data_IF_961903032053
#
_entry.id   IF_961903032053
#
_cell.length_a   1.000
_cell.length_b   1.000
_cell.length_c   1.000
_cell.angle_alpha   90.00
_cell.angle_beta   90.00
_cell.angle_gamma   90.00
#
_symmetry.space_group_name_H-M   'P 1'
#
loop_
_entity.id
_entity.type
_entity.pdbx_description
1 polymer ?
#
# COMPACT_ATOMS: atom_id res chain seq x y z
N UNK A 1 -3.33 20.49 -11.58
CA UNK A 1 -2.15 20.82 -10.35
C UNK A 1 -1.59 19.26 -9.98
N UNK A 2 -0.48 19.23 -9.61
CA UNK A 2 0.80 18.07 -9.36
C UNK A 2 0.05 18.25 -7.87
N UNK A 3 -0.42 16.85 -7.41
CA UNK A 3 -0.27 16.55 -6.20
C UNK A 3 0.92 16.82 -5.27
N UNK A 4 0.98 17.36 -3.68
CA UNK A 4 1.97 18.05 -3.04
C UNK A 4 3.16 16.74 -2.26
N UNK A 5 4.07 16.87 -2.96
CA UNK A 5 5.08 15.70 -1.98
C UNK A 5 4.67 15.31 -0.53
N UNK A 6 5.23 14.20 -0.38
CA UNK A 6 4.88 13.78 1.06
C UNK A 6 6.05 14.50 2.24
N UNK A 7 5.43 15.15 2.53
CA UNK A 7 6.57 16.22 3.47
C UNK A 7 7.39 15.49 4.74
N UNK A 8 8.29 16.06 4.82
CA UNK A 8 9.40 15.36 6.15
C UNK A 8 8.99 16.63 7.53
N UNK A 9 8.76 15.93 7.95
CA UNK A 9 8.09 16.20 9.46
C UNK A 9 9.49 16.49 10.08
N UNK A 10 9.04 17.84 11.20
CA UNK A 10 10.07 18.14 12.21
C UNK A 10 11.19 16.96 12.94
N UNK A 11 12.55 17.05 12.68
CA UNK A 11 12.84 16.10 13.92
C UNK A 11 12.48 16.10 15.23
N UNK A 12 12.12 17.64 15.80
CA UNK A 12 11.81 17.87 17.27
C UNK A 12 10.18 17.73 17.95
N UNK A 13 9.56 18.03 16.90
CA UNK A 13 7.82 17.44 16.42
C UNK A 13 7.82 16.00 16.49
N UNK A 14 8.19 15.26 15.59
CA UNK A 14 8.20 13.85 15.49
C UNK A 14 8.75 13.35 16.58
N UNK A 15 9.68 13.39 17.44
CA UNK A 15 10.35 12.87 18.85
C UNK A 15 9.45 13.17 19.98
N UNK A 16 8.97 14.80 20.06
CA UNK A 16 8.05 15.05 21.50
C UNK A 16 6.82 14.04 21.25
N UNK A 17 6.28 13.81 19.49
CA UNK A 17 5.23 13.15 19.47
C UNK A 17 5.68 11.47 20.07
N UNK A 18 6.63 11.38 19.65
CA UNK A 18 6.61 9.75 19.64
C UNK A 18 7.25 9.66 21.61
N UNK A 19 7.60 10.12 22.17
CA UNK A 19 7.43 10.47 23.64
C UNK A 19 6.25 10.16 24.34
N UNK A 20 5.63 11.21 23.56
CA UNK A 20 3.94 11.03 24.59
C UNK A 20 3.52 9.71 24.32
N UNK A 21 3.84 9.14 23.16
CA UNK A 21 3.08 7.74 22.48
C UNK A 21 3.60 6.80 23.35
N UNK A 22 5.30 6.77 23.05
CA UNK A 22 5.59 6.05 24.08
C UNK A 22 5.35 5.78 25.93
N UNK A 23 5.13 6.90 26.85
CA UNK A 23 4.85 6.99 27.98
C UNK A 23 3.54 6.20 28.49
N UNK A 24 2.49 5.94 27.95
CA UNK A 24 1.52 4.96 28.47
C UNK A 24 1.98 3.37 28.16
N UNK A 25 2.58 3.12 27.49
CA UNK A 25 3.29 1.81 27.08
C UNK A 25 4.41 0.82 27.61
N UNK A 26 5.55 1.86 28.31
CA UNK A 26 6.02 0.89 29.01
C UNK A 26 7.02 1.57 30.48
N UNK A 27 7.41 0.71 31.39
CA UNK A 27 7.42 1.32 32.27
C UNK A 27 8.23 3.18 32.80
N UNK A 28 8.17 3.38 33.78
CA UNK A 28 8.83 4.89 33.93
C UNK A 28 10.32 4.75 33.92
N UNK A 29 11.02 3.33 34.20
CA UNK A 29 12.33 3.19 34.14
C UNK A 29 12.83 3.33 32.49
N UNK A 30 11.51 2.04 31.96
CA UNK A 30 12.16 2.11 30.64
C UNK A 30 11.72 3.51 29.73
N UNK A 31 11.07 4.75 30.29
CA UNK A 31 10.59 5.52 29.44
C UNK A 31 11.49 6.59 29.83
N UNK A 32 12.59 6.52 31.04
CA UNK A 32 13.46 7.30 31.59
C UNK A 32 14.86 7.20 30.50
N UNK A 33 15.04 5.84 30.20
CA UNK A 33 16.28 5.35 29.43
C UNK A 33 15.66 6.21 28.16
N UNK A 34 14.50 5.98 27.25
CA UNK A 34 13.96 6.08 26.20
C UNK A 34 14.54 7.71 25.83
N UNK A 35 13.65 8.60 26.93
CA UNK A 35 14.04 10.08 27.01
C UNK A 35 15.92 10.59 26.54
N UNK A 36 16.25 9.47 27.58
CA UNK A 36 17.62 10.19 27.51
C UNK A 36 18.44 9.42 26.17
N UNK A 37 17.85 8.39 25.48
CA UNK A 37 18.21 8.25 24.08
C UNK A 37 17.61 9.14 22.99
N UNK A 38 16.59 9.50 22.89
CA UNK A 38 16.27 10.80 22.26
C UNK A 38 16.99 12.19 22.93
N UNK A 39 17.08 12.33 23.73
CA UNK A 39 17.91 13.69 23.99
C UNK A 39 19.78 13.64 23.77
N UNK A 40 19.96 12.29 23.60
CA UNK A 40 21.01 11.95 22.86
C UNK A 40 21.11 12.34 21.41
N UNK A 41 20.41 11.82 21.07
CA UNK A 41 20.07 11.60 19.22
C UNK A 41 19.37 13.33 19.03
N UNK A 42 18.87 13.92 19.57
CA UNK A 42 18.81 15.51 19.53
C UNK A 42 20.20 16.08 19.55
N UNK A 43 20.75 15.76 19.70
CA UNK A 43 22.43 16.72 20.46
C UNK A 43 22.67 17.60 19.14
N UNK A 44 23.17 18.69 19.33
CA UNK A 44 23.40 19.77 18.42
C UNK A 44 24.53 19.21 17.16
N UNK A 45 24.51 18.71 15.87
CA UNK A 45 25.73 18.22 15.10
C UNK A 45 25.68 16.36 15.47
N UNK A 46 24.47 15.83 16.29
CA UNK A 46 24.01 14.54 16.69
C UNK A 46 24.10 13.91 15.27
N UNK A 47 23.72 12.58 15.71
CA UNK A 47 23.15 11.76 14.86
C UNK A 47 21.72 11.93 13.90
N UNK A 48 21.03 12.29 14.74
CA UNK A 48 19.37 12.86 14.42
C UNK A 48 19.16 13.94 13.13
N UNK A 49 20.07 14.93 13.61
CA UNK A 49 20.30 16.25 12.65
C UNK A 49 20.73 16.34 11.71
N UNK A 50 21.68 15.18 11.61
CA UNK A 50 22.79 14.76 10.37
C UNK A 50 21.66 13.81 9.70
N UNK A 51 20.78 12.95 10.30
CA UNK A 51 19.77 11.90 9.35
C UNK A 51 18.62 12.94 8.92
N UNK A 52 18.13 13.61 9.69
CA UNK A 52 17.13 14.64 8.98
C UNK A 52 17.66 15.46 8.00
N UNK A 53 19.07 15.90 8.16
CA UNK A 53 19.58 16.49 6.59
C UNK A 53 19.27 15.95 5.37
N UNK A 54 20.04 14.63 5.85
CA UNK A 54 19.73 14.03 4.94
C UNK A 54 18.42 13.28 4.46
N UNK A 55 17.37 13.11 4.92
CA UNK A 55 15.75 12.80 4.86
C UNK A 55 15.34 14.05 3.80
N UNK A 56 15.42 15.09 4.38
CA UNK A 56 15.55 16.29 3.72
C UNK A 56 15.87 16.60 1.85
N UNK A 57 17.02 15.88 2.11
CA UNK A 57 17.70 16.09 0.68
C UNK A 57 17.16 14.85 -0.04
N UNK A 58 16.98 13.68 0.41
CA UNK A 58 16.16 12.88 -0.05
C UNK A 58 15.01 12.87 -1.05
N UNK A 59 14.15 13.90 -0.14
CA UNK A 59 12.47 14.32 0.02
C UNK A 59 13.08 15.34 -1.46
N UNK A 60 13.85 16.04 -1.70
CA UNK A 60 13.72 16.68 -2.61
C UNK A 60 14.20 15.92 -4.20
N UNK A 61 14.81 14.91 -4.22
CA UNK A 61 15.00 14.05 -5.14
C UNK A 61 13.93 12.76 -5.74
N UNK A 62 13.19 12.01 -4.68
CA UNK A 62 12.35 11.52 -4.95
C UNK A 62 10.62 12.49 -4.90
N UNK A 63 9.94 11.52 -5.99
CA UNK A 63 8.93 11.99 -5.80
C UNK A 63 7.70 11.63 -4.48
N UNK A 64 8.12 10.67 -4.04
CA UNK A 64 7.62 10.23 -3.27
C UNK A 64 9.07 9.26 -1.97
N UNK A 65 9.39 10.39 -0.82
CA UNK A 65 10.83 10.05 -0.07
C UNK A 65 10.43 8.38 0.38
N UNK A 66 9.85 7.53 0.97
CA UNK A 66 9.23 6.87 2.05
C UNK A 66 8.49 5.50 0.99
N UNK A 67 8.04 6.23 -0.52
CA UNK A 67 7.38 4.70 -1.05
C UNK A 67 7.92 3.32 -1.28
N UNK A 68 9.57 3.32 -1.41
CA UNK A 68 10.21 2.15 -1.23
C UNK A 68 10.76 1.64 -0.38
N UNK A 69 11.01 2.36 0.98
CA UNK A 69 11.62 1.96 2.26
C UNK A 69 9.81 1.09 3.06
N UNK A 70 8.89 1.42 3.00
CA UNK A 70 7.38 1.30 3.40
C UNK A 70 7.05 -0.02 2.85
N UNK A 71 7.09 0.34 1.34
CA UNK A 71 6.76 -1.19 0.86
C UNK A 71 7.56 -2.12 1.03
N UNK A 72 9.12 -2.01 1.23
CA UNK A 72 10.34 -3.17 1.45
C UNK A 72 9.50 -3.60 3.03
N UNK A 73 9.55 -2.43 4.19
CA UNK A 73 9.09 -2.77 5.67
C UNK A 73 8.36 -3.29 5.93
N UNK A 74 7.30 -3.42 5.10
CA UNK A 74 5.97 -3.14 5.66
C UNK A 74 5.24 -4.70 4.98
N UNK A 75 5.55 -4.72 3.89
CA UNK A 75 5.54 -5.79 3.17
C UNK A 75 6.46 -7.21 2.50
N UNK A 76 7.51 -6.41 1.21
CA UNK A 76 8.15 -7.48 0.51
C UNK A 76 9.37 -8.08 1.30
N UNK A 77 9.76 -7.60 2.63
CA UNK A 77 10.58 -8.26 3.41
C UNK A 77 10.07 -9.06 4.95
N UNK A 78 8.58 -9.11 4.62
CA UNK A 78 7.95 -9.49 5.72
C UNK A 78 7.46 -11.43 5.17
N UNK A 79 8.19 -12.22 5.79
CA UNK A 79 8.73 -13.87 5.72
C UNK A 79 6.92 -14.48 5.75
N UNK A 80 6.34 -13.86 6.84
CA UNK A 80 4.96 -14.36 7.36
C UNK A 80 4.26 -15.01 5.91
N UNK A 81 3.97 -16.13 6.06
CA UNK A 81 2.82 -16.29 4.85
C UNK A 81 1.51 -15.56 4.91
N UNK A 82 1.65 -15.27 3.53
CA UNK A 82 0.39 -13.87 3.05
C UNK A 82 -1.16 -14.37 3.99
N UNK A 83 -1.63 -15.78 4.04
CA UNK A 83 -2.81 -15.73 4.22
C UNK A 83 -3.01 -15.23 6.18
N UNK A 84 -3.86 -14.46 6.11
CA UNK A 84 -4.35 -13.99 7.78
C UNK A 84 -3.16 -12.69 8.05
N UNK A 85 -1.76 -12.97 7.88
CA UNK A 85 -0.78 -11.60 8.02
C UNK A 85 -1.05 -10.91 7.46
N UNK A 86 -1.04 -10.86 5.73
CA UNK A 86 -0.90 -9.73 4.95
C UNK A 86 -2.23 -9.50 4.12
N UNK A 87 -2.49 -10.48 3.66
CA UNK A 87 -3.69 -10.59 2.81
C UNK A 87 -5.09 -10.28 3.59
N UNK A 88 -5.62 -8.91 3.32
CA UNK A 88 -7.05 -8.49 3.65
C UNK A 88 -8.53 -9.81 2.89
N UNK A 89 -9.00 -9.71 3.91
CA UNK A 89 -10.29 -10.78 3.15
C UNK A 89 -11.05 -9.47 3.67
N UNK A 90 -12.34 -9.77 2.71
CA UNK A 90 -13.55 -8.86 2.48
C UNK A 90 -14.81 -10.59 2.52
N UNK A 91 -15.64 -9.98 2.91
CA UNK A 91 -16.74 -11.16 3.10
C UNK A 91 -18.03 -10.11 2.47
N UNK A 92 -18.64 -10.48 1.47
CA UNK A 92 -19.68 -9.89 1.17
C UNK A 92 -21.14 -10.37 1.47
N UNK A 93 -22.14 -9.68 1.35
CA UNK A 93 -23.67 -10.16 2.14
C UNK A 93 -24.01 -11.34 1.25
N UNK A 94 -24.30 -12.27 2.04
CA UNK A 94 -24.66 -13.76 1.71
C UNK A 94 -25.74 -13.41 0.37
N UNK A 95 -25.35 -14.97 -0.73
CA UNK A 95 -26.31 -14.90 -1.29
C UNK A 95 -26.28 -16.39 -1.81
N UNK A 96 -27.59 -17.00 -1.82
CA UNK A 96 -28.15 -17.82 -1.88
C UNK A 96 -28.02 -18.64 -3.74
N UNK A 97 -27.84 -19.77 -3.89
CA UNK A 97 -27.58 -20.08 -5.57
C UNK A 97 -28.65 -21.70 -5.02
N UNK A 98 -29.39 -21.70 -5.74
CA UNK A 98 -30.03 -22.81 -6.06
C UNK A 98 -29.67 -23.89 -6.70
N UNK A 99 -28.78 -23.40 -8.16
CA UNK A 99 -28.25 -24.37 -8.87
C UNK A 99 -26.63 -24.23 -9.16
N UNK A 100 -25.83 -25.06 -9.75
CA UNK A 100 -24.32 -24.62 -10.00
C UNK A 100 -24.94 -23.43 -10.97
N UNK A 101 -25.64 -23.86 -12.24
CA UNK A 101 -25.97 -22.82 -13.12
C UNK A 101 -25.86 -21.22 -12.59
N UNK A 102 -26.61 -20.87 -11.42
CA UNK A 102 -27.26 -19.39 -11.03
C UNK A 102 -25.30 -19.62 -10.57
N UNK A 103 -24.89 -19.98 -9.67
CA UNK A 103 -23.61 -19.85 -9.35
C UNK A 103 -22.38 -19.31 -10.05
N UNK A 104 -22.18 -20.03 -11.50
CA UNK A 104 -22.02 -19.70 -12.86
C UNK A 104 -22.28 -18.76 -13.37
N UNK A 105 -23.20 -18.25 -13.15
CA UNK A 105 -23.97 -17.51 -13.76
C UNK A 105 -23.77 -15.74 -12.89
N UNK A 106 -23.84 -15.95 -11.96
CA UNK A 106 -23.10 -14.68 -10.73
C UNK A 106 -21.73 -14.70 -10.84
N UNK A 107 -20.60 -15.44 -11.26
CA UNK A 107 -19.60 -15.28 -11.16
C UNK A 107 -19.42 -15.21 -12.62
N UNK A 108 -19.61 -15.35 -13.84
CA UNK A 108 -20.09 -14.53 -14.97
C UNK A 108 -20.15 -13.39 -14.95
N UNK A 109 -21.37 -12.92 -13.98
CA UNK A 109 -21.59 -11.40 -13.87
C UNK A 109 -20.73 -10.88 -13.06
N UNK A 110 -20.33 -10.99 -12.18
CA UNK A 110 -19.05 -10.61 -11.30
C UNK A 110 -17.84 -10.06 -11.95
N UNK A 111 -17.16 -10.77 -13.07
CA UNK A 111 -16.35 -11.09 -13.93
C UNK A 111 -16.45 -9.91 -15.16
N UNK A 112 -17.81 -9.78 -16.00
CA UNK A 112 -18.19 -8.71 -16.55
C UNK A 112 -17.96 -7.64 -16.02
N UNK A 113 -18.36 -7.34 -14.46
CA UNK A 113 -18.30 -6.32 -13.55
C UNK A 113 -16.83 -5.84 -13.70
N UNK A 114 -16.45 -6.82 -13.28
CA UNK A 114 -14.56 -5.95 -13.09
C UNK A 114 -14.07 -5.43 -13.99
N UNK A 115 -14.40 -6.68 -15.84
CA UNK A 115 -13.84 -5.63 -17.04
C UNK A 115 -14.34 -4.52 -16.98
N UNK A 116 -15.61 -3.81 -16.96
CA UNK A 116 -16.05 -3.00 -17.14
C UNK A 116 -15.76 -1.67 -16.27
N UNK A 117 -15.35 -1.90 -14.98
CA UNK A 117 -14.59 -1.12 -14.04
C UNK A 117 -12.92 -1.02 -14.78
N UNK A 118 -12.04 -2.09 -15.61
CA UNK A 118 -10.78 -2.51 -15.89
C UNK A 118 -11.04 -1.43 -16.98
N UNK A 119 -11.80 -1.37 -17.40
CA UNK A 119 -12.02 -0.42 -18.69
C UNK A 119 -12.19 0.88 -18.70
N UNK A 120 -12.81 1.29 -17.14
CA UNK A 120 -12.66 2.72 -16.68
C UNK A 120 -11.15 3.20 -16.11
N UNK A 121 -10.30 2.75 -15.71
CA UNK A 121 -9.14 2.22 -15.42
C UNK A 121 -7.76 2.55 -16.52
N UNK A 122 -8.26 2.15 -17.74
CA UNK A 122 -7.62 1.71 -18.60
C UNK A 122 -7.49 3.18 -19.70
N UNK A 123 -8.84 3.37 -19.42
CA UNK A 123 -9.06 5.06 -20.26
C UNK A 123 -8.72 6.03 -19.69
N UNK A 124 -8.21 5.37 -18.25
CA UNK A 124 -8.14 6.90 -17.19
C UNK A 124 -9.15 7.88 -16.64
N UNK A 125 -10.17 7.47 -16.85
CA UNK A 125 -11.81 7.87 -16.60
C UNK A 125 -12.10 7.77 -15.25
N UNK A 126 -11.35 7.16 -14.10
CA UNK A 126 -11.51 7.13 -13.00
C UNK A 126 -12.02 8.50 -12.35
N UNK A 127 -12.50 9.26 -11.90
CA UNK A 127 -13.20 10.11 -11.25
C UNK A 127 -12.18 10.16 -9.77
N UNK A 128 -11.10 11.66 -10.10
CA UNK A 128 -10.12 11.88 -8.87
C UNK A 128 -11.31 11.87 -7.61
N UNK A 129 -10.75 11.19 -6.60
CA UNK A 129 -10.97 11.08 -5.26
C UNK A 129 -10.75 12.51 -4.69
N UNK A 130 -11.46 12.68 -3.59
CA UNK A 130 -10.78 14.32 -3.17
C UNK A 130 -10.89 13.67 -1.53
N UNK A 131 -10.39 14.45 -0.58
CA UNK A 131 -10.61 14.28 0.90
C UNK A 131 -11.72 14.87 1.30
N UNK A 132 -12.46 14.18 2.03
CA UNK A 132 -14.10 14.57 2.97
C UNK A 132 -13.70 15.11 3.93
N UNK A 133 -12.68 14.94 5.02
CA UNK A 133 -12.61 16.00 6.35
C UNK A 133 -11.17 16.68 6.50
N UNK A 134 -9.93 16.99 6.93
CA UNK A 134 -9.38 17.12 7.57
C UNK A 134 -8.34 17.88 6.22
N UNK A 135 -8.87 18.07 4.79
CA UNK A 135 -8.18 18.79 3.41
C UNK A 135 -9.61 18.80 2.75
N UNK A 136 -11.01 18.89 2.97
CA UNK A 136 -12.08 18.93 2.41
C UNK A 136 -11.76 19.19 0.63
N UNK A 137 -12.26 18.38 -0.07
CA UNK A 137 -11.44 18.79 -1.77
C UNK A 137 -10.28 18.47 -1.96
N UNK A 138 -9.24 18.57 -1.65
CA UNK A 138 -8.04 18.25 -1.67
C UNK A 138 -7.92 16.80 -3.07
N UNK A 139 -7.24 16.80 -3.96
CA UNK A 139 -7.21 15.38 -4.85
C UNK A 139 -6.35 14.47 -4.67
N UNK A 140 -6.89 13.26 -4.44
CA UNK A 140 -5.80 12.10 -3.70
C UNK A 140 -5.25 11.51 -5.02
N UNK A 141 -4.14 10.74 -4.42
CA UNK A 141 -3.62 10.22 -5.24
C UNK A 141 -4.49 9.02 -5.66
N UNK A 142 -4.40 8.67 -7.33
CA UNK A 142 -4.87 7.56 -7.81
C UNK A 142 -4.14 6.72 -8.23
N UNK A 143 -2.74 6.43 -8.13
CA UNK A 143 -1.78 5.56 -8.67
C UNK A 143 -2.51 3.78 -7.86
N UNK A 144 -2.93 4.08 -6.61
CA UNK A 144 -3.56 2.47 -6.36
C UNK A 144 -4.29 1.88 -7.34
N UNK A 145 -5.31 2.62 -7.70
CA UNK A 145 -5.95 2.02 -8.51
C UNK A 145 -5.36 1.71 -9.64
N UNK A 146 -4.49 2.27 -10.20
CA UNK A 146 -3.67 1.79 -11.59
C UNK A 146 -3.18 0.50 -11.21
N UNK A 147 -2.77 0.09 -10.18
CA UNK A 147 -2.24 -1.49 -10.07
C UNK A 147 -2.98 -2.03 -9.82
N UNK A 148 -4.48 -2.14 -9.53
CA UNK A 148 -5.01 -3.06 -9.10
C UNK A 148 -5.46 -4.64 -10.04
N UNK A 149 -4.91 -4.06 -10.82
CA UNK A 149 -5.13 -5.59 -12.19
C UNK A 149 -3.86 -5.66 -13.21
N UNK A 150 -2.95 -4.78 -12.58
CA UNK A 150 -1.11 -4.44 -13.22
C UNK A 150 -0.25 -5.07 -12.36
N UNK A 151 -0.63 -5.69 -11.22
CA UNK A 151 0.03 -6.23 -10.13
C UNK A 151 0.38 -7.44 -9.86
N UNK A 152 1.63 -8.23 -9.60
CA UNK A 152 2.23 -9.47 -8.85
C UNK A 152 2.81 -9.61 -7.69
N UNK A 153 3.19 -10.23 -6.78
CA UNK A 153 3.76 -10.56 -5.91
C UNK A 153 4.56 -12.07 -6.15
N UNK A 154 6.11 -11.54 -6.33
CA UNK A 154 7.11 -12.83 -6.83
C UNK A 154 8.12 -12.77 -5.74
N UNK A 155 7.86 -14.58 -5.38
CA UNK A 155 8.63 -14.50 -3.86
C UNK A 155 9.80 -14.68 -4.33
N UNK A 156 10.69 -13.91 -3.20
CA UNK A 156 12.03 -13.90 -3.70
C UNK A 156 12.97 -14.48 -2.02
N UNK A 157 13.95 -14.92 -2.41
CA UNK A 157 14.83 -15.87 -1.26
C UNK A 157 15.05 -14.65 0.08
N UNK A 158 15.76 -13.49 -0.10
CA UNK A 158 15.83 -12.28 1.08
C UNK A 158 14.59 -11.00 0.94
N UNK A 159 13.68 -11.15 -0.12
CA UNK A 159 12.51 -10.30 -0.14
C UNK A 159 11.95 -10.58 -1.52
N UNK A 160 10.98 -10.24 -1.18
CA UNK A 160 9.47 -10.51 -2.23
C UNK A 160 9.92 -9.09 -3.39
N UNK A 161 8.86 -9.50 -4.58
CA UNK A 161 8.60 -8.30 -5.44
C UNK A 161 7.51 -7.78 -6.01
N UNK A 162 7.40 -6.85 -6.14
CA UNK A 162 6.08 -6.03 -6.59
C UNK A 162 6.54 -6.15 -8.15
N UNK A 163 6.03 -6.98 -9.09
CA UNK A 163 6.19 -7.31 -10.49
C UNK A 163 4.89 -5.69 -10.81
N UNK A 164 5.17 -5.32 -11.60
CA UNK A 164 4.23 -4.37 -12.67
C UNK A 164 4.34 -4.18 -14.07
N UNK A 165 3.12 -4.99 -14.42
CA UNK A 165 2.77 -4.34 -15.73
C UNK A 165 2.55 -3.35 -16.46
N UNK A 166 2.82 -2.15 -16.17
CA UNK A 166 2.03 -0.86 -17.03
C UNK A 166 2.41 -0.58 -18.09
N UNK A 167 3.32 -1.05 -19.02
CA UNK A 167 3.08 -1.00 -20.66
C UNK A 167 2.87 -1.54 -21.24
N UNK A 168 1.77 -2.66 -20.82
CA UNK A 168 1.19 -3.69 -21.48
C UNK A 168 0.87 -3.32 -22.86
N UNK A 169 1.34 -4.08 -23.99
CA UNK A 169 0.35 -4.21 -25.65
C UNK A 169 -1.02 -4.06 -25.73
N UNK A 170 -2.03 -2.85 -26.14
CA UNK A 170 -3.40 -3.22 -26.43
C UNK A 170 -3.30 -4.78 -27.28
N UNK A 171 -2.81 -5.24 -27.66
CA UNK A 171 -3.03 -6.55 -28.59
C UNK A 171 -2.50 -7.43 -27.77
N UNK A 172 -2.10 -7.41 -26.02
CA UNK A 172 -1.67 -8.41 -25.40
C UNK A 172 -3.06 -9.48 -25.25
N UNK A 173 -3.57 -10.91 -25.10
CA UNK A 173 -4.27 -11.46 -24.96
C UNK A 173 -4.67 -10.94 -23.30
N UNK A 174 -6.09 -11.10 -22.72
CA UNK A 174 -6.24 -10.65 -21.90
C UNK A 174 -7.21 -11.98 -21.45
N UNK A 175 -7.10 -12.03 -19.93
CA UNK A 175 -7.80 -13.36 -19.45
C UNK A 175 -7.75 -13.69 -18.38
N UNK A 176 -8.44 -14.12 -17.68
CA UNK A 176 -8.72 -14.60 -16.36
C UNK A 176 -7.88 -15.81 -15.72
N UNK A 177 -7.90 -15.89 -14.78
CA UNK A 177 -7.48 -17.40 -14.33
C UNK A 177 -8.90 -18.07 -13.74
N UNK A 178 -8.83 -18.99 -13.59
CA UNK A 178 -10.31 -19.46 -12.48
C UNK A 178 -9.65 -20.77 -11.85
N UNK A 179 -9.72 -20.69 -11.13
CA UNK A 179 -10.00 -21.77 -9.73
C UNK A 179 -11.01 -22.71 -9.04
N UNK A 180 -11.06 -23.62 -9.41
CA UNK A 180 -12.17 -25.05 -9.46
C UNK A 180 -11.20 -25.95 -9.02
N UNK A 181 -11.96 -26.56 -7.85
CA UNK A 181 -11.35 -28.08 -7.27
C UNK A 181 -9.57 -28.45 -7.07
N UNK A 182 -9.13 -27.25 -6.81
CA UNK A 182 -7.59 -27.37 -7.05
C UNK A 182 -7.13 -26.99 -8.24
N UNK A 183 -8.01 -26.97 -9.53
CA UNK A 183 -7.12 -26.72 -10.86
C UNK A 183 -7.23 -25.54 -10.96
N UNK A 184 -6.19 -24.72 -11.64
CA UNK A 184 -6.36 -23.50 -12.08
C UNK A 184 -6.19 -23.80 -13.78
N UNK A 185 -6.82 -23.13 -14.31
CA UNK A 185 -7.21 -22.87 -15.80
C UNK A 185 -7.03 -21.36 -16.33
N UNK A 186 -6.28 -21.40 -17.31
CA UNK A 186 -6.37 -20.10 -18.40
C UNK A 186 -7.70 -20.26 -19.01
N UNK A 187 -8.77 -19.35 -18.89
CA UNK A 187 -10.09 -19.19 -20.05
C UNK A 187 -9.23 -18.93 -21.36
N UNK A 188 -9.21 -19.65 -22.33
CA UNK A 188 -9.25 -19.26 -23.81
C UNK A 188 -10.97 -19.55 -24.40
#
# INVERSE_FOLDING_TARGET
>A
RPLPKLPVPELHATLATYLKLVEPVVSEERFANTKRIVQEFLQPGGVGEKLQKQLVETAKTKENWVSDWWLDDMYLLNQLPLPVNSNPGLVFPSTSFESDREQLRFAAQLIVAIFDYKTILDERKLPVERVRHHKKGQPLCMEQYYRLFSSYRRPGVAKDEQVLNLDRDPFDPEYVIVACNDQVRDQL
#
